data_IF_127219660298
#
_entry.id   IF_127219660298
#
_cell.length_a   1.000
_cell.length_b   1.000
_cell.length_c   1.000
_cell.angle_alpha   90.00
_cell.angle_beta   90.00
_cell.angle_gamma   90.00
#
_symmetry.space_group_name_H-M   'P 1'
#
loop_
_entity.id
_entity.type
_entity.pdbx_description
1 polymer ?
#
# COMPACT_ATOMS: atom_id res chain seq x y z
N UNK A 1 10.05 -8.25 8.04
CA UNK A 1 10.59 -7.46 8.39
C UNK A 1 10.32 -6.12 8.72
N UNK A 2 10.45 -5.43 9.98
CA UNK A 2 9.60 -4.49 10.43
C UNK A 2 9.56 -2.92 9.11
N UNK A 3 10.33 -2.96 7.78
CA UNK A 3 9.92 -2.24 6.87
C UNK A 3 8.55 -2.14 6.48
N UNK A 4 8.42 -3.78 6.19
CA UNK A 4 6.97 -4.71 5.50
C UNK A 4 5.87 -3.80 6.05
N UNK A 5 6.36 -4.07 7.40
CA UNK A 5 5.09 -3.28 8.85
C UNK A 5 5.09 -1.82 8.36
N UNK A 6 5.86 -1.42 8.12
CA UNK A 6 5.82 0.01 8.14
C UNK A 6 4.91 0.48 6.96
N UNK A 7 5.39 -0.51 5.76
CA UNK A 7 4.98 -0.16 4.39
C UNK A 7 3.26 -1.14 4.14
N UNK A 8 2.98 -2.04 4.94
CA UNK A 8 1.45 -2.38 4.70
C UNK A 8 0.62 -1.76 5.65
N UNK A 9 1.27 -0.65 6.86
CA UNK A 9 0.58 0.38 8.03
C UNK A 9 0.54 1.40 6.57
N UNK A 10 1.48 2.13 6.11
CA UNK A 10 1.22 3.18 5.02
C UNK A 10 -0.26 2.64 3.49
N UNK A 11 0.25 1.58 3.56
CA UNK A 11 -1.42 1.21 2.38
C UNK A 11 -2.51 1.17 3.15
N UNK A 12 -2.60 0.37 4.57
CA UNK A 12 -3.86 0.40 4.87
C UNK A 12 -4.51 1.73 5.39
N UNK A 13 -3.53 2.59 5.47
CA UNK A 13 -3.88 4.00 5.62
C UNK A 13 -5.30 4.75 4.46
N UNK A 14 -4.55 3.90 3.69
CA UNK A 14 -5.25 4.57 2.02
C UNK A 14 -6.98 4.67 2.77
N UNK A 15 -8.11 5.30 3.29
CA UNK A 15 -8.95 5.32 3.50
C UNK A 15 -10.59 6.39 2.62
N UNK A 16 -9.65 6.64 1.26
CA UNK A 16 -10.33 7.46 0.20
C UNK A 16 -12.00 7.09 0.77
N UNK A 17 -12.90 6.75 0.83
CA UNK A 17 -14.29 6.32 0.68
C UNK A 17 -15.15 6.36 1.74
N UNK A 18 -14.03 6.01 3.47
CA UNK A 18 -14.42 6.09 4.49
C UNK A 18 -14.57 7.51 4.95
N UNK A 19 -13.61 7.94 4.54
CA UNK A 19 -12.87 9.50 4.27
C UNK A 19 -13.55 10.71 4.05
N UNK A 20 -14.30 10.20 2.83
CA UNK A 20 -15.15 10.67 2.10
C UNK A 20 -16.65 11.25 2.42
N UNK A 21 -17.04 9.83 2.84
CA UNK A 21 -18.09 9.15 4.04
C UNK A 21 -18.31 10.14 4.92
N UNK A 22 -17.41 10.21 5.84
CA UNK A 22 -16.85 11.07 6.48
C UNK A 22 -17.14 12.61 6.45
N UNK A 23 -16.76 13.26 5.76
CA UNK A 23 -16.51 14.63 5.10
C UNK A 23 -18.02 14.91 4.63
N UNK A 24 -18.50 14.28 3.76
CA UNK A 24 -20.06 14.70 3.81
C UNK A 24 -20.90 14.42 5.06
N UNK A 25 -21.00 13.62 5.91
CA UNK A 25 -21.61 13.74 7.05
C UNK A 25 -20.99 14.89 8.07
N UNK A 26 -19.87 15.36 7.67
CA UNK A 26 -19.56 17.03 8.73
C UNK A 26 -19.55 17.70 8.15
N UNK A 27 -19.81 17.53 6.53
CA UNK A 27 -19.80 19.26 5.51
C UNK A 27 -20.82 19.14 5.17
N UNK A 28 -21.18 18.86 4.40
CA UNK A 28 -23.29 18.08 3.90
C UNK A 28 -23.55 19.52 3.76
N UNK A 29 -23.98 20.66 2.38
CA UNK A 29 -24.23 21.56 1.97
C UNK A 29 -23.62 22.71 2.35
N UNK A 30 -21.93 22.56 3.02
CA UNK A 30 -21.21 23.77 3.18
C UNK A 30 -20.14 23.69 1.88
N UNK A 31 -19.61 25.09 1.51
CA UNK A 31 -18.18 24.69 0.95
C UNK A 31 -17.46 24.06 1.12
N UNK A 32 -17.31 23.93 2.67
CA UNK A 32 -16.06 22.53 2.85
C UNK A 32 -16.12 21.66 2.48
N UNK A 33 -17.01 21.10 1.78
CA UNK A 33 -17.37 19.19 1.27
C UNK A 33 -16.31 19.04 0.15
N UNK A 34 -16.29 20.25 -0.79
CA UNK A 34 -15.07 20.18 -1.85
C UNK A 34 -13.70 20.21 -1.37
N UNK A 35 -13.26 20.99 -0.88
CA UNK A 35 -11.92 20.99 0.14
C UNK A 35 -11.66 20.04 0.91
N UNK A 36 -13.23 19.46 1.58
CA UNK A 36 -12.29 17.90 2.10
C UNK A 36 -12.20 17.05 0.90
N UNK A 37 -13.05 16.94 0.23
CA UNK A 37 -12.93 15.74 -0.50
C UNK A 37 -11.66 16.32 -1.28
N UNK A 38 -10.84 16.90 -1.88
CA UNK A 38 -9.64 17.32 -2.32
C UNK A 38 -8.28 16.99 -1.29
N UNK A 39 -8.83 17.36 0.09
CA UNK A 39 -8.03 17.22 0.55
C UNK A 39 -7.68 15.75 0.96
N UNK A 40 -8.34 14.92 1.62
CA UNK A 40 -8.91 13.52 1.55
C UNK A 40 -8.14 12.87 0.06
N UNK A 41 -8.28 13.10 -1.00
CA UNK A 41 -7.46 12.71 -1.85
C UNK A 41 -6.20 12.29 -2.06
N UNK A 42 -5.58 13.86 -1.58
CA UNK A 42 -4.67 14.34 -1.85
C UNK A 42 -3.40 13.58 -0.47
N UNK A 43 -4.15 13.54 0.22
CA UNK A 43 -3.74 12.21 1.74
C UNK A 43 -3.25 10.75 1.58
N UNK A 44 -4.48 10.75 0.86
CA UNK A 44 -4.81 9.68 0.05
C UNK A 44 -3.67 9.11 -0.69
N UNK A 45 -3.41 9.49 -1.36
CA UNK A 45 -2.23 9.67 -2.59
C UNK A 45 -0.75 9.62 -1.92
N UNK A 46 -0.29 10.70 -0.64
CA UNK A 46 0.23 10.57 0.42
C UNK A 46 0.86 9.43 0.63
N UNK A 47 0.28 8.75 1.26
CA UNK A 47 -0.04 7.67 2.19
C UNK A 47 -0.10 6.77 1.54
N UNK A 48 -0.70 6.17 -0.75
CA UNK A 48 -0.09 5.48 -1.32
C UNK A 48 1.35 5.15 -1.52
N UNK A 49 1.65 6.56 -1.56
CA UNK A 49 3.52 6.81 -2.31
C UNK A 49 3.66 6.25 -1.36
N UNK A 50 4.18 6.76 0.00
CA UNK A 50 4.78 6.19 1.06
C UNK A 50 4.79 5.10 1.60
N UNK A 51 3.34 4.23 1.55
CA UNK A 51 3.64 2.95 1.28
C UNK A 51 4.15 2.06 0.71
N UNK A 52 4.29 2.58 -1.00
CA UNK A 52 4.94 2.02 -1.76
C UNK A 52 6.05 1.87 -1.90
N UNK A 53 6.95 2.92 -1.67
CA UNK A 53 8.24 3.68 -1.63
C UNK A 53 8.60 2.68 -0.53
N UNK A 54 7.66 2.07 0.94
CA UNK A 54 8.60 1.66 1.49
C UNK A 54 8.28 -0.13 1.50
N UNK A 55 7.57 -0.40 1.02
CA UNK A 55 7.88 -2.00 0.18
C UNK A 55 8.56 -2.05 -0.54
N UNK A 56 8.96 -1.08 -1.30
CA UNK A 56 9.23 -1.17 -2.91
C UNK A 56 11.09 -1.90 -1.98
N UNK A 57 11.50 -0.60 -1.23
CA UNK A 57 12.59 -0.06 -0.45
C UNK A 57 12.91 -1.54 0.35
N UNK A 58 11.84 -2.31 0.86
CA UNK A 58 11.82 -3.77 1.82
C UNK A 58 11.80 -4.88 0.66
N UNK A 59 11.82 -4.79 -0.77
CA UNK A 59 11.69 -5.97 -1.55
C UNK A 59 13.03 -6.28 -1.71
N UNK A 60 13.28 -6.88 -0.96
CA UNK A 60 15.54 -7.56 -1.77
C UNK A 60 14.85 -8.77 -2.46
N UNK A 61 15.88 -8.83 -3.68
CA UNK A 61 15.57 -9.94 -4.35
C UNK A 61 15.19 -11.01 -4.02
N UNK A 62 14.40 -12.16 -4.49
CA UNK A 62 14.25 -13.26 -3.96
C UNK A 62 15.17 -14.29 -4.59
N UNK A 63 16.28 -14.86 -3.79
CA UNK A 63 17.06 -15.84 -4.12
C UNK A 63 16.57 -16.41 -5.26
N UNK A 64 17.31 -16.77 -6.48
CA UNK A 64 16.92 -17.39 -7.24
C UNK A 64 16.79 -19.15 -6.95
N UNK A 65 15.68 -19.64 -7.75
CA UNK A 65 15.16 -20.86 -7.15
C UNK A 65 16.98 -21.44 -7.74
N UNK A 66 17.07 -22.46 -6.69
CA UNK A 66 18.64 -23.31 -6.55
C UNK A 66 18.61 -23.82 -7.73
N UNK A 67 19.09 -24.91 -8.74
CA UNK A 67 18.88 -25.59 -9.24
C UNK A 67 18.40 -26.90 -8.86
N UNK A 68 17.63 -27.59 -9.30
CA UNK A 68 16.82 -29.10 -8.92
C UNK A 68 17.76 -29.58 -8.87
N UNK A 69 18.05 -30.45 -7.77
CA UNK A 69 18.70 -31.51 -8.09
C UNK A 69 19.14 -32.61 -9.29
N UNK A 70 19.96 -32.46 -10.11
CA UNK A 70 19.47 -33.46 -11.53
C UNK A 70 19.23 -35.10 -10.78
N UNK A 71 18.10 -34.75 -11.21
CA UNK A 71 16.73 -36.14 -11.12
C UNK A 71 17.80 -37.17 -11.49
N UNK A 72 18.38 -37.92 -11.02
CA UNK A 72 18.68 -39.63 -10.64
C UNK A 72 18.72 -40.25 -11.88
N UNK A 73 19.60 -39.99 -12.71
CA UNK A 73 20.04 -40.78 -14.26
C UNK A 73 20.54 -41.78 -13.67
N UNK A 74 20.63 -42.30 -12.58
CA UNK A 74 21.69 -43.37 -11.76
C UNK A 74 20.46 -44.61 -11.50
N UNK A 75 19.02 -45.09 -11.87
CA UNK A 75 18.07 -45.52 -12.10
C UNK A 75 18.34 -46.42 -13.24
N UNK A 76 19.59 -46.65 -13.86
CA UNK A 76 19.31 -47.69 -14.74
C UNK A 76 20.44 -48.88 -14.20
#
# INVERSE_FOLDING_TARGET
TWRMIVGIGGVAGIGFTISLFIAELAFAGSEGTEMAALAILAASLISGMFGYAALWSAAAPAPAPAPAPAEESTRR
#
